data_IF_493057714707
#
_entry.id   IF_493057714707
#
_cell.length_a   1.000
_cell.length_b   1.000
_cell.length_c   1.000
_cell.angle_alpha   90.00
_cell.angle_beta   90.00
_cell.angle_gamma   90.00
#
_symmetry.space_group_name_H-M   'P 1'
#
loop_
_entity.id
_entity.type
_entity.pdbx_description
1 polymer ?
#
# COMPACT_ATOMS: atom_id res chain seq x y z
N UNK A 1 -58.78 -13.22 24.62
CA UNK A 1 -58.99 -12.29 23.42
C UNK A 1 -58.10 -11.94 22.80
N UNK A 2 -57.43 -10.83 23.34
CA UNK A 2 -56.32 -10.09 23.21
C UNK A 2 -55.12 -10.77 22.91
N UNK A 3 -54.62 -11.66 23.61
CA UNK A 3 -53.43 -12.67 22.81
C UNK A 3 -53.77 -13.19 21.63
N UNK A 4 -55.17 -13.45 21.28
CA UNK A 4 -55.22 -13.84 19.90
C UNK A 4 -55.35 -13.08 18.69
N UNK A 5 -55.72 -12.08 18.55
CA UNK A 5 -55.49 -10.60 17.83
C UNK A 5 -53.99 -10.55 17.82
N UNK A 6 -52.98 -10.45 18.38
CA UNK A 6 -51.65 -10.11 18.45
C UNK A 6 -50.69 -11.37 17.62
N UNK A 7 -51.37 -12.66 17.93
CA UNK A 7 -51.20 -13.89 17.10
C UNK A 7 -51.37 -13.60 15.63
N UNK A 8 -52.41 -12.87 15.74
CA UNK A 8 -52.95 -12.97 14.05
C UNK A 8 -52.41 -12.04 13.09
N UNK A 9 -52.36 -10.78 13.92
CA UNK A 9 -51.73 -9.94 13.49
C UNK A 9 -49.94 -9.93 13.38
N UNK A 10 -49.28 -10.76 14.12
CA UNK A 10 -48.07 -11.21 13.45
C UNK A 10 -47.85 -11.58 12.38
N UNK A 11 -48.56 -12.62 12.68
CA UNK A 11 -48.61 -14.13 11.39
C UNK A 11 -49.38 -13.63 9.94
N UNK A 12 -49.83 -12.11 9.77
CA UNK A 12 -50.23 -11.58 8.99
C UNK A 12 -48.98 -10.68 8.11
N UNK A 13 -48.38 -10.26 9.12
CA UNK A 13 -47.12 -9.38 8.85
C UNK A 13 -45.66 -10.24 8.44
N UNK A 14 -45.58 -11.49 8.98
CA UNK A 14 -44.42 -12.28 7.66
C UNK A 14 -44.75 -13.09 6.97
N UNK A 15 -46.00 -13.37 6.03
CA UNK A 15 -46.59 -13.53 4.83
C UNK A 15 -46.09 -12.92 3.82
N UNK A 16 -45.94 -11.32 4.81
CA UNK A 16 -46.02 -10.39 3.44
C UNK A 16 -44.02 -9.89 3.24
N UNK A 17 -43.84 -10.92 3.43
CA UNK A 17 -42.32 -10.55 3.57
C UNK A 17 -41.06 -11.34 2.81
N UNK A 18 -41.78 -12.35 1.39
CA UNK A 18 -41.33 -13.22 0.57
C UNK A 18 -41.85 -12.72 -0.74
N UNK A 19 -40.69 -12.60 -1.64
CA UNK A 19 -40.62 -12.83 -2.81
C UNK A 19 -38.83 -11.62 -3.32
N UNK A 20 -37.85 -12.30 -2.79
CA UNK A 20 -36.49 -11.33 -3.51
C UNK A 20 -35.70 -12.50 -4.24
N UNK A 21 -36.10 -12.58 -5.78
CA UNK A 21 -36.02 -13.24 -6.78
C UNK A 21 -34.50 -13.23 -6.47
N UNK A 22 -33.36 -13.92 -6.14
CA UNK A 22 -32.02 -13.95 -6.15
C UNK A 22 -31.63 -14.12 -7.68
N UNK A 23 -31.32 -13.23 -8.38
CA UNK A 23 -31.09 -12.99 -9.82
C UNK A 23 -29.23 -13.33 -10.06
N UNK A 24 -29.22 -14.87 -10.56
CA UNK A 24 -27.83 -14.80 -10.47
C UNK A 24 -26.93 -14.44 -11.21
N UNK A 25 -25.83 -13.33 -11.06
CA UNK A 25 -25.31 -12.91 -12.02
C UNK A 25 -24.49 -13.83 -13.14
N UNK A 26 -24.36 -13.72 -14.28
CA UNK A 26 -23.10 -14.18 -14.68
C UNK A 26 -21.81 -14.47 -13.90
N UNK A 27 -21.35 -15.40 -13.31
CA UNK A 27 -19.70 -15.57 -13.42
C UNK A 27 -18.79 -14.93 -14.18
N UNK A 28 -17.95 -14.23 -14.40
CA UNK A 28 -17.31 -13.69 -15.77
C UNK A 28 -16.40 -14.88 -15.94
N UNK A 29 -16.37 -15.45 -16.51
CA UNK A 29 -15.54 -16.50 -17.16
C UNK A 29 -14.38 -15.99 -17.32
N UNK A 30 -13.25 -16.50 -16.89
CA UNK A 30 -11.58 -15.83 -16.56
C UNK A 30 -11.21 -16.29 -17.83
N UNK A 31 -10.93 -15.55 -19.00
CA UNK A 31 -10.13 -15.30 -20.04
C UNK A 31 -8.44 -16.10 -19.32
N UNK A 32 -8.42 -16.71 -19.86
CA UNK A 32 -7.40 -16.93 -19.39
C UNK A 32 -5.87 -16.08 -20.77
N UNK A 33 -6.06 -15.10 -20.93
CA UNK A 33 -5.03 -14.03 -21.18
C UNK A 33 -3.59 -14.29 -21.11
N UNK A 34 -3.14 -15.39 -21.98
CA UNK A 34 -1.39 -15.08 -22.03
C UNK A 34 -1.27 -13.94 -22.09
N UNK A 35 -0.21 -13.81 -20.48
CA UNK A 35 0.35 -12.41 -20.41
C UNK A 35 1.04 -12.04 -22.05
N UNK A 36 1.00 -11.09 -22.77
CA UNK A 36 2.15 -10.50 -23.72
C UNK A 36 2.90 -10.37 -23.02
N UNK A 37 4.05 -11.12 -23.28
CA UNK A 37 5.59 -10.71 -23.15
C UNK A 37 5.53 -9.35 -23.97
N UNK A 38 5.13 -8.30 -23.67
CA UNK A 38 5.71 -6.75 -24.64
C UNK A 38 6.49 -6.09 -23.59
N UNK A 39 7.56 -5.94 -24.41
CA UNK A 39 8.85 -5.37 -23.41
C UNK A 39 8.25 -4.57 -23.10
N UNK A 40 7.73 -3.91 -22.13
CA UNK A 40 7.23 -2.50 -21.36
C UNK A 40 8.40 -1.49 -20.95
N UNK A 41 8.37 -1.24 -22.14
CA UNK A 41 9.97 0.07 -21.70
C UNK A 41 9.37 1.21 -21.04
N UNK A 42 10.06 0.15 -19.21
CA UNK A 42 9.35 1.47 -18.18
C UNK A 42 9.64 2.71 -18.60
N UNK A 43 8.82 3.66 -19.13
CA UNK A 43 9.59 5.37 -19.03
C UNK A 43 9.03 5.84 -17.65
N UNK A 44 8.91 4.66 -16.75
CA UNK A 44 9.05 4.99 -15.13
C UNK A 44 10.49 5.11 -14.02
N UNK A 45 9.95 5.52 -13.23
CA UNK A 45 11.93 5.10 -12.08
C UNK A 45 11.77 3.40 -11.92
N UNK A 46 12.21 2.67 -11.30
CA UNK A 46 12.39 1.50 -10.29
C UNK A 46 12.70 1.89 -9.21
N UNK A 47 12.28 1.80 -8.49
CA UNK A 47 11.88 1.18 -6.90
C UNK A 47 12.10 -0.05 -6.28
N UNK A 48 13.38 -0.40 -5.54
CA UNK A 48 13.26 -1.76 -5.07
C UNK A 48 13.48 -1.39 -2.96
N UNK A 49 12.81 -1.68 -2.32
CA UNK A 49 12.83 -1.37 -1.25
C UNK A 49 13.35 -2.90 -0.81
N UNK A 50 14.58 -2.64 0.08
CA UNK A 50 14.82 -4.13 0.93
C UNK A 50 15.33 -3.74 2.37
N UNK A 51 14.74 -5.26 3.32
CA UNK A 51 15.40 -5.14 4.93
C UNK A 51 16.48 -4.98 4.97
N UNK A 52 17.02 -4.17 5.68
CA UNK A 52 18.85 -4.25 5.85
C UNK A 52 18.89 -5.76 6.69
N UNK A 53 20.42 -6.01 6.43
CA UNK A 53 20.69 -7.67 7.35
C UNK A 53 19.51 -7.58 9.02
N UNK A 54 20.00 -6.87 9.70
CA UNK A 54 20.14 -6.17 11.11
C UNK A 54 18.25 -6.01 11.64
N UNK A 55 17.56 -5.75 10.30
CA UNK A 55 16.18 -5.31 10.34
C UNK A 55 16.37 -4.18 11.16
N UNK A 56 17.18 -3.51 10.98
CA UNK A 56 17.22 -1.99 11.80
C UNK A 56 16.83 -0.56 10.71
N UNK A 57 16.82 -0.89 9.24
CA UNK A 57 16.39 -0.12 8.82
C UNK A 57 16.03 -0.85 7.24
N UNK A 58 15.26 -0.10 6.51
CA UNK A 58 14.82 0.04 5.13
C UNK A 58 15.81 0.72 4.19
N UNK A 59 16.29 0.01 3.27
CA UNK A 59 17.30 0.57 2.19
C UNK A 59 16.66 0.75 0.83
N UNK A 60 16.01 1.61 0.13
CA UNK A 60 15.22 1.67 -0.69
C UNK A 60 16.39 2.61 -2.08
N UNK A 61 16.03 1.03 -3.00
CA UNK A 61 16.98 1.24 -4.39
C UNK A 61 16.07 2.52 -5.18
N UNK A 62 16.62 3.08 -6.04
CA UNK A 62 16.26 3.64 -7.11
C UNK A 62 16.58 3.76 -8.41
N UNK A 63 16.46 3.41 -9.43
CA UNK A 63 16.84 3.20 -10.76
C UNK A 63 16.03 4.13 -11.64
N UNK A 64 16.46 4.30 -12.77
CA UNK A 64 16.44 4.84 -13.92
C UNK A 64 15.60 6.51 -13.48
N UNK A 65 16.62 7.12 -12.69
CA UNK A 65 15.97 8.46 -12.28
C UNK A 65 16.10 9.53 -13.32
N UNK A 66 16.96 9.53 -14.15
CA UNK A 66 16.99 10.27 -15.45
C UNK A 66 16.03 10.79 -16.54
N UNK A 67 14.75 9.72 -16.31
CA UNK A 67 13.19 9.95 -16.33
C UNK A 67 12.60 10.88 -15.51
N UNK A 68 12.84 11.19 -14.23
CA UNK A 68 11.79 11.75 -13.16
C UNK A 68 12.26 13.46 -12.96
N UNK A 69 11.96 13.68 -12.80
CA UNK A 69 11.39 15.54 -12.64
C UNK A 69 11.56 15.49 -11.16
N UNK A 70 10.89 14.61 -10.48
CA UNK A 70 11.17 15.00 -8.70
C UNK A 70 10.29 13.36 -8.26
N UNK A 71 11.21 12.93 -6.87
CA UNK A 71 11.05 11.78 -6.52
C UNK A 71 10.29 12.14 -4.60
N UNK A 72 9.64 11.67 -4.15
CA UNK A 72 9.59 12.04 -2.89
C UNK A 72 9.39 10.67 -2.53
N UNK A 73 9.55 10.42 -0.80
CA UNK A 73 9.04 9.23 -0.04
C UNK A 73 8.80 9.12 1.40
N UNK A 74 8.04 8.56 1.39
CA UNK A 74 7.46 8.27 3.10
C UNK A 74 7.32 7.04 3.31
N UNK A 75 8.01 6.88 4.66
CA UNK A 75 7.74 5.08 5.01
C UNK A 75 7.03 5.61 6.35
N UNK A 76 6.24 4.45 6.62
CA UNK A 76 5.23 4.98 7.80
C UNK A 76 5.47 3.23 8.61
N UNK A 77 5.71 3.03 9.91
CA UNK A 77 5.37 1.36 10.95
C UNK A 77 4.74 2.17 12.23
N UNK A 78 4.55 1.19 12.25
CA UNK A 78 4.02 0.57 14.18
C UNK A 78 5.22 0.34 14.50
N UNK A 79 5.08 0.87 16.38
CA UNK A 79 6.33 0.01 17.22
C UNK A 79 5.29 -0.27 18.14
N UNK A 80 5.99 -0.64 19.12
CA UNK A 80 5.58 -0.94 20.54
C UNK A 80 4.50 0.07 21.14
N UNK A 81 4.74 1.38 20.75
CA UNK A 81 4.24 2.29 21.48
C UNK A 81 3.17 3.52 20.83
N UNK A 82 3.97 3.04 19.70
CA UNK A 82 3.27 4.43 18.53
C UNK A 82 3.63 4.45 17.21
N UNK A 83 2.95 5.08 16.36
CA UNK A 83 3.07 5.19 15.09
C UNK A 83 4.63 6.28 14.93
N UNK A 84 5.38 5.41 13.29
CA UNK A 84 6.81 6.51 13.35
C UNK A 84 6.60 6.43 12.01
N UNK A 85 7.70 7.44 11.19
CA UNK A 85 8.02 7.19 9.82
C UNK A 85 9.37 7.88 9.55
N UNK A 86 9.38 8.07 8.75
CA UNK A 86 10.59 8.56 7.80
C UNK A 86 10.35 9.14 6.38
N UNK A 87 10.49 10.18 6.52
CA UNK A 87 10.12 11.02 4.76
C UNK A 87 11.19 12.12 4.29
N UNK A 88 11.44 12.08 2.79
CA UNK A 88 11.99 12.54 2.05
C UNK A 88 11.84 13.03 0.73
N UNK A 89 12.64 13.77 0.12
CA UNK A 89 12.83 14.23 -1.41
C UNK A 89 14.23 13.67 -2.18
N UNK A 90 14.31 13.18 -3.41
CA UNK A 90 15.47 13.03 -3.52
C UNK A 90 16.03 13.89 -4.58
N UNK A 91 17.58 14.44 -4.04
CA UNK A 91 17.61 15.00 -4.64
C UNK A 91 18.08 14.57 -6.07
N UNK A 92 17.66 15.12 -7.40
CA UNK A 92 17.94 14.33 -8.56
C UNK A 92 19.24 14.55 -9.28
N UNK A 93 20.06 14.15 -9.57
CA UNK A 93 21.43 14.49 -10.44
C UNK A 93 21.68 13.64 -11.88
N UNK A 94 20.34 12.59 -11.72
CA UNK A 94 20.21 11.90 -13.17
C UNK A 94 20.82 10.22 -12.43
N UNK A 95 22.02 9.82 -11.29
CA UNK A 95 22.45 9.05 -11.33
C UNK A 95 21.40 8.00 -10.40
N UNK A 96 21.63 6.86 -10.15
CA UNK A 96 20.48 5.98 -9.48
C UNK A 96 21.06 5.87 -8.04
N UNK A 97 20.36 5.73 -7.24
CA UNK A 97 20.89 5.88 -5.78
C UNK A 97 19.95 5.13 -4.87
N UNK A 98 20.24 5.43 -3.43
CA UNK A 98 20.06 4.10 -2.32
C UNK A 98 19.61 5.53 -1.29
N UNK A 99 18.27 5.28 -0.41
CA UNK A 99 18.37 5.75 0.86
C UNK A 99 17.78 4.83 1.45
N UNK A 100 19.04 4.89 2.84
CA UNK A 100 18.99 4.09 3.99
C UNK A 100 17.50 5.28 4.87
N UNK A 101 16.44 4.71 5.20
CA UNK A 101 15.29 4.63 6.42
C UNK A 101 15.31 4.04 7.43
N UNK A 102 16.40 4.74 8.88
CA UNK A 102 16.26 4.24 10.13
C UNK A 102 15.12 3.62 10.43
N UNK A 103 14.92 2.58 11.30
CA UNK A 103 14.07 2.53 12.19
C UNK A 103 14.15 2.76 13.65
N UNK A 104 13.84 4.45 13.73
CA UNK A 104 14.63 4.94 15.34
C UNK A 104 15.35 6.45 15.13
N UNK A 105 15.67 6.96 16.00
CA UNK A 105 16.09 8.22 15.95
C UNK A 105 17.50 8.28 16.27
N UNK A 106 18.49 9.04 15.69
CA UNK A 106 20.05 9.08 15.92
C UNK A 106 19.99 10.84 16.41
N UNK A 107 20.87 10.57 17.34
CA UNK A 107 21.15 12.17 17.89
C UNK A 107 22.92 12.10 17.74
N UNK A 108 23.53 12.86 17.28
CA UNK A 108 25.42 13.16 16.86
C UNK A 108 25.26 11.60 16.11
N UNK A 109 26.12 10.35 16.88
CA UNK A 109 26.64 9.30 16.66
C UNK A 109 25.89 7.99 17.47
N UNK A 110 24.77 8.02 17.75
CA UNK A 110 23.60 7.27 18.91
C UNK A 110 22.67 7.04 18.42
N UNK A 111 22.60 6.07 17.55
CA UNK A 111 20.72 5.39 17.16
C UNK A 111 19.96 4.37 18.56
N UNK A 112 19.23 5.28 18.76
CA UNK A 112 18.14 4.52 19.23
C UNK A 112 17.30 3.66 18.41
N UNK A 113 17.04 2.32 18.52
CA UNK A 113 15.77 1.71 17.74
C UNK A 113 14.88 1.56 18.12
N UNK A 114 13.66 1.36 17.56
CA UNK A 114 12.25 1.28 17.61
C UNK A 114 12.08 -0.40 17.97
N UNK A 115 11.60 -0.37 18.54
CA UNK A 115 11.21 -2.17 18.65
C UNK A 115 9.96 -2.61 18.78
N UNK A 116 9.32 -3.87 18.42
CA UNK A 116 8.15 -4.18 18.08
C UNK A 116 7.46 -3.71 16.49
N UNK A 117 8.37 -3.57 15.83
CA UNK A 117 7.63 -3.40 13.96
C UNK A 117 6.99 -3.62 14.03
N UNK A 118 5.58 -2.55 13.46
CA UNK A 118 4.96 -3.93 12.31
C UNK A 118 4.35 -2.77 11.31
N UNK A 119 3.33 -3.75 10.47
CA UNK A 119 2.75 -2.43 9.49
C UNK A 119 3.29 -1.58 8.38
N UNK A 120 4.50 -2.08 8.53
CA UNK A 120 5.56 -0.97 7.44
C UNK A 120 4.73 -0.65 5.95
N UNK A 121 4.91 0.26 5.82
CA UNK A 121 4.50 0.83 4.45
C UNK A 121 5.21 2.31 4.08
N UNK A 122 5.53 1.72 2.94
CA UNK A 122 6.68 2.59 2.09
C UNK A 122 5.81 2.47 0.46
N UNK A 123 5.30 4.93 1.00
CA UNK A 123 5.08 5.18 -0.54
C UNK A 123 5.75 5.98 -0.85
N UNK A 124 6.05 6.03 -2.39
CA UNK A 124 7.38 6.73 -3.28
C UNK A 124 6.05 6.81 -4.35
N UNK A 125 6.19 8.69 -4.41
CA UNK A 125 5.45 9.73 -5.50
C UNK A 125 6.27 10.46 -5.97
N UNK A 126 6.27 10.25 -7.32
CA UNK A 126 7.21 10.79 -8.46
C UNK A 126 6.73 11.54 -9.55
N UNK A 127 7.67 12.63 -10.46
CA UNK A 127 6.63 13.27 -11.67
C UNK A 127 7.68 12.87 -12.54
N UNK A 128 7.93 12.42 -13.55
CA UNK A 128 8.53 12.09 -15.00
C UNK A 128 8.33 13.23 -15.40
N UNK A 129 9.61 13.41 -16.07
CA UNK A 129 9.91 14.61 -16.96
C UNK A 129 8.94 15.01 -18.23
N UNK A 130 8.27 14.00 -18.28
CA UNK A 130 6.64 14.21 -19.12
C UNK A 130 5.52 14.50 -18.40
N UNK A 131 5.77 15.33 -16.95
CA UNK A 131 4.73 15.60 -16.22
C UNK A 131 3.82 14.75 -15.46
N UNK A 132 4.11 13.36 -16.50
CA UNK A 132 3.01 12.38 -15.56
C UNK A 132 3.24 11.92 -14.07
N UNK A 133 2.30 11.95 -12.91
CA UNK A 133 2.15 11.52 -11.68
C UNK A 133 2.15 9.98 -11.08
N UNK A 134 2.92 9.59 -10.55
CA UNK A 134 3.02 8.31 -9.97
C UNK A 134 3.39 8.05 -8.63
N UNK A 135 2.60 7.37 -7.97
CA UNK A 135 2.42 6.83 -6.34
C UNK A 135 2.51 4.97 -6.36
N UNK A 136 3.88 4.82 -6.19
CA UNK A 136 4.09 3.25 -5.62
C UNK A 136 3.73 2.74 -4.29
N UNK A 137 3.25 2.06 -3.84
CA UNK A 137 3.27 1.50 -2.59
C UNK A 137 3.59 -0.26 -2.29
N UNK A 138 3.98 0.09 -1.22
CA UNK A 138 4.97 -1.32 -0.57
C UNK A 138 4.10 -1.74 1.09
N UNK A 139 3.81 -2.69 0.90
CA UNK A 139 3.86 -3.37 2.42
C UNK A 139 4.88 -4.02 2.76
N UNK A 140 5.76 -3.91 3.85
CA UNK A 140 7.36 -4.28 3.95
C UNK A 140 6.86 -5.64 4.77
N UNK A 141 7.14 -6.46 4.77
CA UNK A 141 7.36 -7.53 5.71
C UNK A 141 8.25 -7.55 6.72
N UNK A 142 8.40 -7.64 8.06
CA UNK A 142 9.22 -7.75 9.09
C UNK A 142 9.15 -8.89 9.93
#
# INVERSE_FOLDING_TARGET
MKKLVVFLTLLVFFSLLQTAEAKLLPQAARSISKPATGLVTSSGINVTPRLRKDRRALVVYFSNLQNAASVSYSLTYNTSTQQEGAMGVLNLNGSNTSVELLFGTCSKNVCRYHTGLKNMRLEVSYTLKSGKKYIKRYKIKV
#
